data_IF_782464003170
#
_entry.id   IF_782464003170
#
_cell.length_a   1.000
_cell.length_b   1.000
_cell.length_c   1.000
_cell.angle_alpha   90.00
_cell.angle_beta   90.00
_cell.angle_gamma   90.00
#
_symmetry.space_group_name_H-M   'P 1'
#
loop_
_entity.id
_entity.type
_entity.pdbx_description
1 polymer ?
#
# COMPACT_ATOMS: atom_id res chain seq x y z
N UNK A 1 11.04 -28.25 3.69
CA UNK A 1 9.84 -27.75 3.77
C UNK A 1 9.34 -27.41 5.03
N UNK A 2 8.69 -26.80 5.62
CA UNK A 2 8.43 -26.43 6.90
C UNK A 2 6.99 -27.30 6.90
N UNK A 3 6.17 -27.07 8.05
CA UNK A 3 4.58 -28.20 8.06
C UNK A 3 3.77 -27.65 7.39
N UNK A 4 4.01 -25.77 7.63
CA UNK A 4 3.23 -24.24 7.36
C UNK A 4 3.16 -24.40 5.57
N UNK A 5 4.53 -24.68 5.02
CA UNK A 5 4.26 -24.62 3.77
C UNK A 5 4.09 -26.10 3.20
N UNK A 6 3.99 -27.24 3.40
CA UNK A 6 3.48 -28.17 3.06
C UNK A 6 1.76 -27.72 2.85
N UNK A 7 1.31 -27.21 4.27
CA UNK A 7 -0.25 -27.13 3.76
C UNK A 7 -0.26 -26.04 2.74
N UNK A 8 0.34 -24.69 2.78
CA UNK A 8 0.04 -23.95 1.67
C UNK A 8 0.19 -24.85 0.57
N UNK A 9 0.88 -25.85 -0.09
CA UNK A 9 1.03 -25.84 -1.40
C UNK A 9 -0.42 -26.64 -1.77
N UNK A 10 -0.43 -27.91 -0.40
CA UNK A 10 -1.34 -28.80 -0.30
C UNK A 10 -3.14 -27.84 -0.62
N UNK A 11 -3.12 -26.82 0.04
CA UNK A 11 -4.34 -25.75 -0.24
C UNK A 11 -3.90 -25.35 -1.66
N UNK A 12 -3.00 -24.92 -2.46
CA UNK A 12 -2.80 -24.42 -3.59
C UNK A 12 -3.27 -25.74 -4.80
N UNK A 13 -2.87 -27.11 -4.32
CA UNK A 13 -3.17 -27.64 -5.17
C UNK A 13 -4.70 -28.39 -5.32
N UNK A 14 -5.53 -28.20 -4.05
CA UNK A 14 -7.09 -27.94 -3.95
C UNK A 14 -7.48 -26.73 -4.53
N UNK A 15 -6.84 -25.76 -4.84
CA UNK A 15 -7.66 -24.45 -5.01
C UNK A 15 -7.18 -24.73 -6.91
N UNK A 16 -6.48 -25.67 -7.37
CA UNK A 16 -6.40 -25.68 -8.93
C UNK A 16 -4.89 -24.82 -8.93
N UNK A 17 -4.33 -23.93 -8.57
CA UNK A 17 -3.03 -23.00 -8.85
C UNK A 17 -1.82 -23.93 -9.04
N UNK A 18 -1.62 -25.00 -8.76
CA UNK A 18 -0.52 -25.65 -8.28
C UNK A 18 -0.76 -26.70 -9.61
N UNK A 19 0.22 -26.98 -10.34
CA UNK A 19 0.30 -27.60 -12.25
C UNK A 19 0.91 -28.76 -11.87
N UNK A 20 1.38 -28.90 -13.09
CA UNK A 20 2.55 -30.13 -13.75
C UNK A 20 3.33 -30.96 -12.70
N UNK A 21 4.81 -31.11 -12.38
CA UNK A 21 5.48 -31.86 -12.02
C UNK A 21 5.13 -32.04 -10.13
N UNK A 22 5.05 -30.24 -9.84
CA UNK A 22 4.78 -30.25 -8.41
C UNK A 22 3.62 -30.88 -7.74
N UNK A 23 2.43 -30.59 -8.63
CA UNK A 23 1.23 -31.36 -8.49
C UNK A 23 1.49 -32.74 -7.89
N UNK A 24 1.86 -33.51 -8.94
CA UNK A 24 1.94 -34.88 -9.14
C UNK A 24 2.99 -35.26 -7.84
N UNK A 25 4.08 -34.79 -7.61
CA UNK A 25 4.84 -35.05 -6.84
C UNK A 25 4.22 -35.15 -4.96
N UNK A 26 3.51 -34.09 -5.30
CA UNK A 26 2.78 -33.45 -3.52
C UNK A 26 1.83 -34.61 -3.80
N UNK A 27 0.89 -34.83 -4.66
CA UNK A 27 0.06 -36.18 -4.55
C UNK A 27 0.53 -37.44 -4.09
N UNK A 28 1.27 -37.56 -4.83
CA UNK A 28 2.54 -38.74 -4.38
C UNK A 28 2.22 -39.01 -3.02
N UNK A 29 2.89 -37.77 -2.28
CA UNK A 29 3.62 -37.62 -0.85
C UNK A 29 2.19 -37.01 -0.01
N UNK A 30 0.82 -36.60 -0.42
CA UNK A 30 -0.19 -36.97 0.17
C UNK A 30 -0.51 -38.44 0.53
N UNK A 31 -0.76 -39.70 -0.77
CA UNK A 31 -0.56 -40.56 -0.51
C UNK A 31 0.02 -41.18 0.48
N UNK A 32 1.25 -41.05 0.74
CA UNK A 32 2.49 -41.63 1.66
C UNK A 32 1.98 -41.19 2.94
N UNK A 33 1.23 -39.83 3.47
CA UNK A 33 1.13 -39.25 4.42
C UNK A 33 -0.53 -39.07 5.15
N UNK A 34 -0.98 -39.88 6.19
CA UNK A 34 -1.74 -40.09 6.72
C UNK A 34 -3.07 -38.35 7.11
N UNK A 35 -1.68 -37.65 7.95
CA UNK A 35 -2.07 -36.35 8.39
C UNK A 35 -2.38 -35.46 6.66
N UNK A 36 -1.65 -35.76 5.48
CA UNK A 36 -2.07 -35.06 4.49
C UNK A 36 -3.10 -35.24 3.92
N UNK A 37 -3.51 -36.88 3.90
CA UNK A 37 -4.60 -37.28 3.25
C UNK A 37 -5.82 -37.02 4.13
N UNK A 38 -5.57 -36.18 5.21
CA UNK A 38 -6.89 -36.04 5.93
C UNK A 38 -7.07 -34.37 5.42
N UNK A 39 -6.17 -33.50 5.79
CA UNK A 39 -6.43 -32.17 5.77
C UNK A 39 -6.58 -32.10 3.85
N UNK A 40 -5.99 -32.62 2.64
CA UNK A 40 -6.55 -32.42 1.34
C UNK A 40 -8.07 -32.76 1.16
N UNK A 41 -8.20 -33.82 2.05
CA UNK A 41 -10.03 -34.98 2.26
C UNK A 41 -10.82 -33.25 2.39
N UNK A 42 -10.29 -32.42 3.76
CA UNK A 42 -11.22 -31.79 4.82
C UNK A 42 -11.02 -30.65 3.82
N UNK A 43 -10.07 -30.03 3.05
CA UNK A 43 -10.09 -28.72 2.00
C UNK A 43 -11.12 -28.95 0.85
N UNK A 44 -10.82 -30.15 0.17
CA UNK A 44 -11.71 -31.11 -0.87
C UNK A 44 -13.18 -30.90 -0.42
N UNK A 45 -13.39 -30.97 0.53
CA UNK A 45 -15.25 -30.75 1.25
C UNK A 45 -15.53 -29.41 1.03
N UNK A 46 -14.35 -28.66 2.00
CA UNK A 46 -14.67 -27.47 2.06
C UNK A 46 -14.99 -26.63 1.05
N UNK A 47 -14.03 -27.14 0.13
CA UNK A 47 -14.38 -26.37 -1.48
C UNK A 47 -15.70 -27.26 -1.91
N UNK A 48 -15.69 -28.32 -2.23
CA UNK A 48 -17.38 -28.04 -2.39
C UNK A 48 -18.96 -27.40 -2.12
N UNK A 49 -18.75 -27.43 -0.43
CA UNK A 49 -19.92 -26.47 0.43
C UNK A 49 -19.55 -25.49 -0.65
N UNK A 50 -18.96 -24.54 -0.43
CA UNK A 50 -18.24 -23.39 -0.94
C UNK A 50 -18.88 -23.20 -2.22
N UNK A 51 -18.76 -24.17 -3.30
CA UNK A 51 -19.11 -24.25 -4.78
C UNK A 51 -20.72 -24.15 -4.65
N UNK A 52 -21.03 -25.17 -3.65
CA UNK A 52 -22.91 -25.76 -3.56
C UNK A 52 -23.79 -24.47 -3.18
N UNK A 53 -22.41 -23.04 -2.03
CA UNK A 53 -23.55 -22.57 -1.26
C UNK A 53 -23.03 -21.21 -2.36
N UNK A 54 -22.17 -20.90 -3.08
CA UNK A 54 -22.50 -20.18 -4.13
C UNK A 54 -23.63 -19.58 -5.17
N UNK A 55 -24.40 -18.77 -4.38
CA UNK A 55 -25.45 -18.46 -5.56
C UNK A 55 -24.89 -18.09 -6.85
N UNK A 56 -26.04 -18.90 -7.52
CA UNK A 56 -25.27 -18.44 -9.15
C UNK A 56 -25.65 -17.06 -9.19
N UNK A 57 -24.44 -16.13 -10.03
CA UNK A 57 -24.76 -15.34 -10.42
C UNK A 57 -24.21 -14.70 -12.06
N UNK A 58 -25.90 -14.77 -12.93
CA UNK A 58 -25.24 -15.34 -14.38
C UNK A 58 -24.92 -13.71 -14.38
N UNK A 59 -24.04 -13.68 -15.05
CA UNK A 59 -23.68 -12.13 -15.83
C UNK A 59 -24.53 -12.17 -16.82
N UNK A 60 -24.91 -11.08 -16.75
CA UNK A 60 -26.54 -10.64 -18.29
C UNK A 60 -25.46 -10.78 -19.55
N UNK A 61 -24.33 -10.28 -19.61
CA UNK A 61 -23.60 -10.60 -21.12
C UNK A 61 -22.39 -11.31 -20.89
N UNK A 62 -21.91 -11.69 -22.30
CA UNK A 62 -20.98 -12.67 -22.47
C UNK A 62 -19.63 -12.34 -21.83
N UNK A 63 -19.18 -13.14 -21.63
CA UNK A 63 -17.52 -13.27 -20.83
C UNK A 63 -16.72 -11.82 -21.80
N UNK A 64 -16.83 -11.88 -23.06
CA UNK A 64 -16.16 -11.79 -23.78
C UNK A 64 -16.83 -10.12 -23.77
N UNK A 65 -17.69 -9.50 -23.78
CA UNK A 65 -18.29 -8.05 -23.62
C UNK A 65 -17.88 -7.38 -22.89
N UNK A 66 -17.63 -7.92 -21.82
CA UNK A 66 -16.68 -7.29 -20.63
C UNK A 66 -15.45 -7.07 -20.58
N UNK A 67 -14.42 -8.30 -21.29
CA UNK A 67 -13.03 -8.32 -21.53
C UNK A 67 -13.06 -7.23 -22.76
N UNK A 68 -13.66 -7.10 -23.80
CA UNK A 68 -13.72 -6.16 -24.98
C UNK A 68 -13.99 -4.56 -24.65
N UNK A 69 -14.41 -4.56 -22.94
CA UNK A 69 -14.97 -3.15 -22.56
C UNK A 69 -13.86 -2.43 -21.81
N UNK A 70 -13.57 -3.57 -20.94
CA UNK A 70 -11.79 -3.44 -20.12
C UNK A 70 -10.90 -3.08 -21.34
N UNK A 71 -10.86 -3.80 -22.49
CA UNK A 71 -9.34 -3.76 -22.87
C UNK A 71 -9.71 -2.44 -23.89
N UNK A 72 -10.94 -1.96 -24.40
CA UNK A 72 -11.07 -0.54 -25.31
C UNK A 72 -11.25 0.76 -24.10
N UNK A 73 -11.29 0.72 -22.97
CA UNK A 73 -11.50 1.60 -21.90
C UNK A 73 -9.75 1.13 -21.52
N UNK A 74 -9.12 0.39 -21.31
CA UNK A 74 -7.19 0.60 -21.03
C UNK A 74 -7.22 1.40 -22.17
N UNK A 75 -7.22 0.63 -23.49
CA UNK A 75 -6.34 1.55 -24.80
C UNK A 75 -7.25 3.11 -25.09
N UNK A 76 -8.55 3.31 -24.33
CA UNK A 76 -8.87 5.23 -24.67
C UNK A 76 -7.61 5.94 -23.68
N UNK A 77 -7.76 5.30 -22.29
CA UNK A 77 -6.81 5.87 -21.26
C UNK A 77 -5.50 6.21 -21.61
N UNK A 78 -4.95 4.61 -22.31
CA UNK A 78 -3.40 5.11 -23.07
C UNK A 78 -3.46 6.16 -23.94
N UNK A 79 -4.56 6.36 -24.76
CA UNK A 79 -4.38 7.58 -26.22
C UNK A 79 -4.27 8.35 -25.31
N UNK A 80 -4.99 8.90 -24.22
CA UNK A 80 -5.61 9.98 -23.63
C UNK A 80 -4.79 10.10 -22.96
N UNK A 81 -3.74 9.56 -22.07
CA UNK A 81 -2.54 10.09 -21.20
C UNK A 81 -1.68 10.13 -22.52
N UNK A 82 -0.93 9.92 -23.00
CA UNK A 82 -0.53 9.91 -24.91
C UNK A 82 -0.58 11.40 -25.27
N UNK A 83 -2.35 11.86 -25.22
CA UNK A 83 -2.49 13.09 -25.48
C UNK A 83 -2.35 14.27 -24.62
N UNK A 84 -2.41 14.02 -23.28
CA UNK A 84 -2.42 15.22 -22.61
C UNK A 84 -1.19 15.52 -21.73
N UNK A 85 -0.19 15.96 -22.52
CA UNK A 85 0.49 16.63 -22.30
C UNK A 85 0.64 17.92 -22.93
N UNK A 86 -0.47 18.85 -22.43
CA UNK A 86 -0.22 20.07 -22.93
C UNK A 86 1.53 21.28 -23.09
N UNK A 87 1.75 21.15 -23.32
CA UNK A 87 3.41 21.92 -23.14
C UNK A 87 3.46 23.11 -22.33
N UNK A 88 4.07 23.18 -21.13
CA UNK A 88 3.93 23.60 -19.86
C UNK A 88 4.90 24.80 -20.54
N UNK A 89 3.99 26.03 -20.07
CA UNK A 89 4.46 27.02 -21.02
C UNK A 89 5.63 27.45 -20.05
N UNK A 90 6.92 28.03 -20.78
CA UNK A 90 7.73 28.13 -20.02
C UNK A 90 8.03 29.25 -18.77
N UNK A 91 7.13 30.08 -19.06
CA UNK A 91 6.96 30.70 -17.09
C UNK A 91 6.36 30.63 -16.24
N UNK A 92 5.77 29.01 -16.69
CA UNK A 92 5.59 27.67 -15.02
C UNK A 92 6.38 27.38 -14.85
N UNK A 93 7.56 27.18 -15.02
CA UNK A 93 8.90 26.45 -15.14
C UNK A 93 9.35 27.20 -14.33
N UNK A 94 9.98 28.60 -14.86
CA UNK A 94 10.05 29.75 -14.32
C UNK A 94 9.80 29.85 -12.96
N UNK A 95 8.61 30.12 -12.52
CA UNK A 95 7.78 30.31 -11.51
C UNK A 95 8.78 29.38 -10.32
N UNK A 96 7.98 27.89 -11.02
CA UNK A 96 8.41 26.99 -10.04
C UNK A 96 10.16 27.24 -9.02
N UNK A 97 10.91 27.38 -9.77
CA UNK A 97 12.43 27.98 -9.76
C UNK A 97 12.42 28.97 -8.20
N UNK A 98 11.53 30.74 -8.47
CA UNK A 98 11.90 31.46 -8.09
C UNK A 98 10.57 31.29 -7.02
N UNK A 99 9.40 30.69 -6.94
CA UNK A 99 8.78 30.31 -5.91
C UNK A 99 9.58 29.98 -4.25
N UNK A 100 10.29 28.50 -4.43
CA UNK A 100 10.90 28.74 -3.45
C UNK A 100 11.87 29.19 -2.75
N UNK A 101 12.35 30.53 -3.48
CA UNK A 101 13.33 31.64 -3.07
C UNK A 101 12.47 32.98 -2.51
N UNK A 102 11.26 33.16 -2.85
CA UNK A 102 10.03 33.58 -2.56
C UNK A 102 10.04 33.47 -1.02
N UNK A 103 9.49 32.29 -0.96
CA UNK A 103 9.25 31.60 0.28
C UNK A 103 10.55 31.59 1.04
N UNK A 104 11.16 31.49 0.98
CA UNK A 104 12.69 31.33 2.23
C UNK A 104 13.16 32.59 2.63
N UNK A 105 13.26 33.62 1.01
CA UNK A 105 13.24 35.34 2.08
C UNK A 105 12.03 35.78 2.23
N UNK A 106 11.14 35.41 2.76
CA UNK A 106 9.93 36.35 3.28
C UNK A 106 10.29 35.09 4.53
N UNK A 107 10.25 34.43 4.84
CA UNK A 107 10.62 33.58 5.94
C UNK A 107 11.62 34.07 6.90
N UNK A 108 13.06 34.78 6.53
CA UNK A 108 14.13 34.88 6.68
C UNK A 108 13.66 36.34 6.93
N UNK A 109 13.34 37.09 6.21
CA UNK A 109 12.92 38.13 6.71
C UNK A 109 11.94 38.95 7.86
N UNK A 110 10.94 37.66 8.29
CA UNK A 110 9.74 37.86 8.83
C UNK A 110 10.65 37.11 10.48
N UNK A 111 11.56 36.64 10.35
CA UNK A 111 12.22 36.02 11.20
C UNK A 111 13.09 37.24 11.88
N UNK A 112 13.87 37.84 11.18
CA UNK A 112 14.91 38.96 11.38
C UNK A 112 14.42 39.88 11.64
N UNK A 113 13.04 40.32 11.13
CA UNK A 113 11.83 41.54 12.17
C UNK A 113 11.59 41.30 13.09
N UNK A 114 11.94 39.80 13.42
CA UNK A 114 10.71 39.71 14.81
C UNK A 114 12.22 39.06 16.52
N UNK A 115 13.41 39.64 15.69
CA UNK A 115 14.40 39.25 16.96
C UNK A 115 14.85 40.74 17.74
N UNK A 116 14.26 40.64 18.82
CA UNK A 116 14.90 41.11 20.15
C UNK A 116 15.96 40.15 20.55
N UNK A 117 17.23 40.37 20.46
CA UNK A 117 18.64 39.22 21.03
C UNK A 117 18.17 38.18 20.29
N UNK A 118 19.16 37.60 20.07
CA UNK A 118 19.60 36.30 19.29
C UNK A 118 19.57 34.92 20.82
N UNK A 119 18.54 33.96 20.35
CA UNK A 119 18.44 32.65 21.17
C UNK A 119 19.45 32.12 21.18
N UNK A 120 20.29 31.85 22.20
CA UNK A 120 21.56 30.62 21.74
C UNK A 120 20.55 29.06 21.48
N UNK A 121 20.17 28.80 20.35
CA UNK A 121 19.52 28.16 19.95
C UNK A 121 19.68 26.57 20.35
N UNK A 122 21.33 26.22 21.14
CA UNK A 122 21.48 24.81 21.43
C UNK A 122 21.63 24.15 19.98
N UNK A 123 21.23 24.26 19.52
CA UNK A 123 20.90 23.36 17.89
C UNK A 123 22.56 22.97 17.73
N UNK A 124 23.30 21.90 18.12
CA UNK A 124 24.12 20.92 17.50
C UNK A 124 23.42 20.41 16.69
N UNK A 125 23.85 21.04 15.14
CA UNK A 125 23.47 20.38 13.89
C UNK A 125 24.85 19.11 13.81
N UNK A 126 24.58 18.11 14.47
CA UNK A 126 25.56 16.81 14.54
C UNK A 126 24.96 16.30 12.80
N UNK A 127 25.61 16.12 11.78
CA UNK A 127 25.47 15.88 10.78
C UNK A 127 25.42 14.29 10.80
N UNK A 128 24.02 13.45 11.63
CA UNK A 128 23.83 12.40 10.24
C UNK A 128 22.33 11.89 10.63
N UNK A 129 21.57 12.16 9.79
CA UNK A 129 20.42 11.68 9.68
C UNK A 129 18.93 11.45 10.02
N UNK A 130 18.97 11.83 11.18
CA UNK A 130 17.61 12.10 11.73
C UNK A 130 16.82 13.35 12.61
N UNK A 131 15.77 13.62 11.78
CA UNK A 131 15.10 14.47 12.77
C UNK A 131 14.36 14.09 13.39
N UNK A 132 14.07 13.97 14.68
CA UNK A 132 13.20 13.88 15.96
C UNK A 132 12.50 14.97 16.12
N UNK A 133 10.75 14.80 15.58
CA UNK A 133 9.67 15.64 16.59
C UNK A 133 9.20 14.87 17.45
N UNK A 134 9.36 15.16 18.78
CA UNK A 134 8.40 14.20 19.78
C UNK A 134 7.35 15.44 19.98
N UNK A 135 5.85 15.00 19.97
CA UNK A 135 5.24 15.65 20.48
C UNK A 135 4.25 14.56 20.76
N UNK A 136 3.57 14.94 22.50
CA UNK A 136 3.18 13.69 23.19
C UNK A 136 2.10 12.86 23.08
N UNK A 137 1.79 13.08 21.50
CA UNK A 137 0.58 12.49 21.16
C UNK A 137 0.94 11.56 19.59
N UNK A 138 1.92 12.22 18.95
CA UNK A 138 2.27 11.67 17.61
C UNK A 138 3.86 11.30 17.59
N UNK A 139 4.61 10.44 17.41
CA UNK A 139 5.44 10.00 17.13
C UNK A 139 6.11 9.71 15.49
N UNK A 140 6.90 10.91 14.90
CA UNK A 140 7.25 10.93 13.39
C UNK A 140 8.90 11.16 13.02
N UNK A 141 8.90 9.50 12.43
CA UNK A 141 10.12 9.48 12.26
C UNK A 141 10.36 9.54 10.81
N UNK A 142 11.28 10.37 10.23
CA UNK A 142 11.48 10.35 8.56
C UNK A 142 12.71 10.28 7.87
N UNK A 143 12.91 9.00 7.40
CA UNK A 143 13.61 8.39 6.82
C UNK A 143 14.12 9.12 5.22
N UNK A 144 15.17 9.81 4.99
CA UNK A 144 15.20 10.05 3.29
C UNK A 144 16.42 9.72 2.67
N UNK A 145 16.13 9.05 1.50
CA UNK A 145 17.57 8.23 0.85
C UNK A 145 17.11 9.03 -0.54
N UNK A 146 18.89 10.16 -0.38
CA UNK A 146 19.16 11.22 -1.71
C UNK A 146 19.39 10.30 -3.10
N UNK A 147 19.94 9.12 -2.66
CA UNK A 147 19.89 8.60 -3.86
C UNK A 147 19.13 7.77 -4.31
N UNK A 148 18.00 7.33 -3.88
CA UNK A 148 16.67 6.89 -4.79
C UNK A 148 15.10 7.88 -4.79
N UNK A 149 15.88 9.02 -4.08
CA UNK A 149 14.68 10.02 -4.36
C UNK A 149 13.23 9.63 -4.05
N UNK A 150 13.42 9.00 -2.61
CA UNK A 150 11.98 8.41 -2.42
C UNK A 150 12.76 8.67 -0.20
N UNK A 151 11.26 9.44 0.17
CA UNK A 151 11.23 9.74 1.24
C UNK A 151 10.10 9.01 2.05
N UNK A 152 10.80 7.97 3.55
CA UNK A 152 9.56 7.23 3.91
C UNK A 152 9.86 8.09 5.64
N UNK A 153 8.39 8.37 5.08
CA UNK A 153 7.66 8.28 6.54
C UNK A 153 6.78 7.65 7.44
N UNK A 154 7.30 7.81 8.97
CA UNK A 154 6.70 6.43 9.57
C UNK A 154 5.94 7.66 10.72
N UNK A 155 4.59 6.90 10.78
CA UNK A 155 3.51 7.69 12.01
C UNK A 155 3.36 6.89 13.23
N UNK A 156 3.68 7.14 14.08
CA UNK A 156 3.05 6.24 15.18
C UNK A 156 2.36 6.56 15.74
N UNK A 157 1.04 6.74 15.68
CA UNK A 157 0.02 7.35 16.42
C UNK A 157 -1.10 6.36 17.64
N UNK A 158 -1.23 6.64 18.60
CA UNK A 158 -1.69 5.97 19.32
C UNK A 158 -3.22 6.80 20.07
N UNK A 159 -4.42 6.53 19.18
CA UNK A 159 -5.66 6.99 19.54
C UNK A 159 -6.19 6.06 20.01
N UNK A 160 -6.47 6.52 21.67
CA UNK A 160 -7.74 6.00 22.70
C UNK A 160 -9.10 6.51 21.95
N UNK A 161 -9.45 5.12 21.15
CA UNK A 161 -10.59 5.73 20.34
C UNK A 161 -11.80 4.66 21.31
N UNK A 162 -11.73 5.18 22.46
CA UNK A 162 -12.86 4.25 23.26
C UNK A 162 -13.84 5.18 24.43
N UNK A 163 -13.62 6.38 24.10
CA UNK A 163 -14.16 7.63 24.93
C UNK A 163 -15.84 8.23 24.32
N UNK A 164 -15.28 8.66 23.29
CA UNK A 164 -16.24 9.63 22.69
C UNK A 164 -17.80 9.17 21.63
N UNK A 165 -17.34 8.24 21.70
CA UNK A 165 -18.56 7.50 20.62
C UNK A 165 -19.77 6.92 21.87
N UNK A 166 -19.87 7.11 23.22
CA UNK A 166 -20.54 6.55 23.59
C UNK A 166 -22.15 7.65 24.54
N UNK A 167 -21.36 8.93 24.09
CA UNK A 167 -22.63 9.73 24.76
C UNK A 167 -23.39 10.45 23.52
N UNK A 168 -23.08 10.27 22.56
CA UNK A 168 -23.82 10.37 21.21
C UNK A 168 -25.24 9.86 21.44
N UNK A 169 -25.35 8.61 21.87
CA UNK A 169 -26.64 8.05 21.83
C UNK A 169 -27.49 7.43 23.12
N UNK A 170 -27.48 8.67 23.99
CA UNK A 170 -28.46 8.75 25.64
C UNK A 170 -28.98 10.13 25.67
N UNK A 171 -29.69 10.60 24.56
CA UNK A 171 -30.62 11.69 25.26
C UNK A 171 -31.91 11.40 24.07
#
# INVERSE_FOLDING_TARGET
>A
MNENEIQLKVQALVDGELTGREAEVLQQRINDDAKLQHLHAKLTQMRGLISDSELPRPLPESWDFYWNKIAETIEHEKRAGERAAPPTPASRWLLRWLSPVAGVSALVLLLTLQQPTAPDLGITLNSDHELEMSDEEIDVMTYNSDDDSMSIVWLDYSMDIQRDYMELWLD
#
